data_IF_012093058915
#
_entry.id   IF_012093058915
#
_cell.length_a   1.000
_cell.length_b   1.000
_cell.length_c   1.000
_cell.angle_alpha   90.00
_cell.angle_beta   90.00
_cell.angle_gamma   90.00
#
_symmetry.space_group_name_H-M   'P 1'
#
loop_
_entity.id
_entity.type
_entity.pdbx_description
1 polymer ?
#
# COMPACT_ATOMS: atom_id res chain seq x y z
N UNK A 1 20.25 5.06 28.88
CA UNK A 1 20.07 3.82 28.56
C UNK A 1 18.89 3.85 28.11
N UNK A 2 18.22 3.95 27.27
CA UNK A 2 16.67 4.22 27.07
C UNK A 2 16.08 3.25 25.88
N UNK A 3 15.85 2.07 26.52
CA UNK A 3 15.12 1.18 25.17
C UNK A 3 13.22 1.13 25.46
N UNK A 4 13.50 2.45 24.32
CA UNK A 4 11.26 2.90 24.40
C UNK A 4 11.40 3.50 22.91
N UNK A 5 11.59 2.77 22.18
CA UNK A 5 11.40 2.75 20.49
C UNK A 5 11.14 1.65 19.80
N UNK A 6 10.42 0.68 19.75
CA UNK A 6 10.27 -0.82 19.42
C UNK A 6 8.59 -1.06 19.19
N UNK A 7 7.93 0.15 19.78
CA UNK A 7 6.45 -0.28 20.31
C UNK A 7 5.32 -0.36 18.94
N UNK A 8 5.50 0.84 18.08
CA UNK A 8 4.57 1.69 17.26
C UNK A 8 4.84 0.85 15.73
N UNK A 9 6.05 0.17 15.42
CA UNK A 9 6.33 -0.57 14.24
C UNK A 9 5.93 -2.34 14.74
N UNK A 10 6.08 -2.39 15.81
CA UNK A 10 5.43 -3.85 16.14
C UNK A 10 3.68 -3.39 16.01
N UNK A 11 3.10 -2.32 16.35
CA UNK A 11 1.65 -2.33 16.77
C UNK A 11 1.64 -2.22 15.26
N UNK A 12 1.77 -2.08 13.99
CA UNK A 12 1.15 -1.71 13.06
C UNK A 12 1.88 -3.30 12.23
N UNK A 13 3.18 -3.57 12.31
CA UNK A 13 2.97 -4.88 11.83
C UNK A 13 2.01 -6.52 12.63
N UNK A 14 1.46 -6.01 13.84
CA UNK A 14 0.83 -6.36 14.50
C UNK A 14 -0.78 -6.49 14.23
N UNK A 15 -0.93 -5.42 13.60
CA UNK A 15 -2.41 -4.49 12.95
C UNK A 15 -2.54 -5.59 11.87
N UNK A 16 -1.25 -5.19 10.78
CA UNK A 16 -1.59 -6.46 9.86
C UNK A 16 -1.82 -7.93 10.18
N UNK A 17 -1.04 -8.39 11.12
CA UNK A 17 -1.06 -9.98 11.65
C UNK A 17 -2.63 -9.90 12.67
N UNK A 18 -3.04 -8.95 13.05
CA UNK A 18 -4.33 -8.84 13.85
C UNK A 18 -5.56 -8.85 12.53
N UNK A 19 -5.25 -8.14 11.37
CA UNK A 19 -6.26 -8.04 10.55
C UNK A 19 -6.45 -9.28 9.83
N UNK A 20 -5.14 -10.50 9.65
CA UNK A 20 -4.61 -11.82 9.23
C UNK A 20 -5.65 -12.52 10.46
N UNK A 21 -5.45 -12.56 11.73
CA UNK A 21 -6.28 -13.13 12.57
C UNK A 21 -7.71 -13.02 12.68
N UNK A 22 -8.04 -11.61 12.24
CA UNK A 22 -9.16 -11.29 12.25
C UNK A 22 -10.18 -11.93 11.18
N UNK A 23 -9.76 -11.93 9.72
CA UNK A 23 -10.20 -12.67 8.92
C UNK A 23 -9.83 -14.33 9.21
N UNK A 24 -9.13 -15.05 9.95
CA UNK A 24 -9.36 -16.36 10.28
C UNK A 24 -10.14 -15.99 11.21
N UNK A 25 -9.98 -15.02 12.10
CA UNK A 25 -11.63 -15.43 13.26
C UNK A 25 -12.99 -15.54 13.04
N UNK A 26 -13.09 -14.79 11.23
CA UNK A 26 -14.47 -14.73 11.07
C UNK A 26 -15.09 -15.90 10.31
N UNK A 27 -14.14 -17.16 10.37
CA UNK A 27 -14.73 -18.72 9.93
C UNK A 27 -15.18 -19.19 11.56
N UNK A 28 -14.65 -18.85 12.45
CA UNK A 28 -15.43 -19.44 13.95
C UNK A 28 -16.28 -18.26 14.49
N UNK A 29 -16.84 -17.68 13.43
CA UNK A 29 -18.36 -16.57 14.50
C UNK A 29 -19.04 -16.58 13.26
N UNK A 30 -19.21 -17.99 12.47
CA UNK A 30 -20.43 -18.32 11.31
C UNK A 30 -20.54 -19.24 11.99
N UNK A 31 -20.67 -19.87 13.53
CA UNK A 31 -21.43 -20.75 14.41
C UNK A 31 -21.98 -20.77 15.03
N UNK A 32 -22.04 -19.36 15.90
CA UNK A 32 -23.15 -18.66 16.88
C UNK A 32 -24.33 -17.51 16.56
N UNK A 33 -25.53 -17.90 15.76
CA UNK A 33 -26.60 -17.57 15.43
C UNK A 33 -27.25 -18.01 16.79
N UNK A 34 -27.32 -17.75 18.03
CA UNK A 34 -28.57 -18.23 18.55
C UNK A 34 -29.71 -16.64 18.81
N UNK A 35 -30.55 -16.79 18.44
CA UNK A 35 -31.31 -15.32 18.34
C UNK A 35 -31.97 -15.17 19.26
N UNK A 36 -31.14 -14.88 20.90
CA UNK A 36 -32.48 -14.76 21.89
C UNK A 36 -30.89 -13.54 23.04
N UNK A 37 -30.56 -12.51 22.18
CA UNK A 37 -31.23 -11.69 23.54
C UNK A 37 -31.36 -10.03 23.59
N UNK A 38 -31.98 -8.82 24.03
CA UNK A 38 -32.27 -7.76 23.26
C UNK A 38 -30.92 -6.52 23.38
N UNK A 39 -30.61 -6.37 22.50
CA UNK A 39 -30.04 -4.95 22.64
C UNK A 39 -30.14 -3.50 23.31
N UNK A 40 -29.67 -2.75 24.19
CA UNK A 40 -29.86 -2.19 24.70
C UNK A 40 -28.53 -1.14 25.53
N UNK A 41 -28.20 -0.41 24.73
CA UNK A 41 -27.36 1.47 25.26
C UNK A 41 -27.73 2.31 24.45
N UNK A 42 -27.89 3.78 24.73
CA UNK A 42 -28.13 4.96 23.69
C UNK A 42 -26.95 5.79 24.64
N UNK A 43 -26.90 6.82 23.72
CA UNK A 43 -26.63 8.36 24.05
C UNK A 43 -25.11 8.71 23.64
N UNK A 44 -24.79 9.80 23.85
CA UNK A 44 -25.22 11.00 23.16
C UNK A 44 -23.64 12.30 23.38
N UNK A 45 -24.16 13.06 22.08
CA UNK A 45 -24.08 14.44 22.00
C UNK A 45 -22.98 14.89 22.70
N UNK A 46 -22.99 16.32 22.26
CA UNK A 46 -22.28 18.03 22.53
C UNK A 46 -20.55 18.16 22.57
N UNK A 47 -20.28 19.20 22.85
CA UNK A 47 -20.57 20.35 22.01
C UNK A 47 -19.55 21.42 22.53
N UNK A 48 -19.38 22.76 21.81
CA UNK A 48 -18.35 23.78 21.87
C UNK A 48 -17.02 23.35 22.63
N UNK A 49 -16.25 25.00 22.80
CA UNK A 49 -15.85 26.32 22.50
C UNK A 49 -15.07 27.08 21.66
N UNK A 50 -15.23 28.09 21.05
CA UNK A 50 -13.55 28.87 21.01
C UNK A 50 -14.03 29.58 22.25
N UNK A 51 -12.59 31.14 22.56
CA UNK A 51 -12.51 32.31 21.97
C UNK A 51 -11.34 32.59 21.56
N UNK A 52 -10.97 34.13 21.38
CA UNK A 52 -10.26 34.95 20.94
C UNK A 52 -10.17 35.75 21.68
N UNK A 53 -8.73 36.87 21.65
CA UNK A 53 -8.23 37.68 21.68
C UNK A 53 -6.54 37.96 20.69
N UNK A 54 -6.45 39.22 20.02
CA UNK A 54 -6.21 40.51 20.04
C UNK A 54 -5.03 40.94 21.39
N UNK A 55 -4.07 41.54 20.85
CA UNK A 55 -3.72 42.65 19.57
C UNK A 55 -2.78 43.26 19.71
N UNK A 56 -1.84 44.59 18.90
CA UNK A 56 -1.47 45.59 18.81
C UNK A 56 0.29 45.41 18.44
N UNK A 57 0.22 46.24 17.44
CA UNK A 57 1.54 46.88 16.56
C UNK A 57 2.53 47.12 17.39
N UNK A 58 3.93 48.04 16.96
CA UNK A 58 3.68 48.94 16.34
C UNK A 58 5.26 49.59 15.43
N UNK A 59 5.14 50.60 14.79
CA UNK A 59 6.68 51.47 14.63
C UNK A 59 8.02 51.11 14.27
N UNK A 60 8.28 51.87 13.30
CA UNK A 60 9.53 52.05 12.19
C UNK A 60 9.48 53.35 12.01
N UNK A 61 10.97 54.25 12.10
CA UNK A 61 12.20 54.68 11.06
C UNK A 61 13.25 54.65 11.86
N UNK A 62 13.91 55.61 11.06
CA UNK A 62 14.88 55.13 9.61
C UNK A 62 16.30 55.30 9.89
N UNK A 63 17.21 54.51 8.32
CA UNK A 63 18.54 54.83 8.20
C UNK A 63 19.02 54.94 7.08
N UNK A 64 19.45 55.98 6.41
CA UNK A 64 19.60 56.31 4.84
C UNK A 64 21.15 55.63 4.44
N UNK A 65 20.83 55.43 2.74
CA UNK A 65 21.63 54.81 2.40
C UNK A 65 23.25 55.05 2.05
N UNK A 66 24.37 54.00 1.70
CA UNK A 66 25.22 54.08 1.13
C UNK A 66 25.67 53.09 -0.37
N UNK A 67 25.85 53.52 -1.32
CA UNK A 67 26.38 52.96 -2.51
C UNK A 67 27.44 52.26 -2.48
N UNK A 68 27.74 51.23 -2.99
CA UNK A 68 29.41 50.62 -3.56
C UNK A 68 28.78 50.25 -5.35
N UNK A 69 30.33 50.61 -5.92
CA UNK A 69 30.13 50.36 -6.76
C UNK A 69 29.67 48.71 -8.01
N UNK A 70 30.51 48.76 -8.87
CA UNK A 70 29.66 47.39 -9.73
C UNK A 70 30.98 46.76 -9.93
N UNK A 71 30.85 45.50 -9.69
CA UNK A 71 32.10 44.28 -10.28
C UNK A 71 32.06 43.45 -10.02
N UNK A 72 32.34 42.11 -10.83
CA UNK A 72 32.23 41.63 -11.94
C UNK A 72 31.53 40.37 -12.20
N UNK A 73 30.78 40.17 -13.19
CA UNK A 73 30.12 38.56 -13.43
C UNK A 73 30.88 37.54 -13.02
N UNK A 74 30.15 36.59 -11.99
CA UNK A 74 30.28 35.22 -11.52
C UNK A 74 29.57 34.56 -12.43
N UNK A 75 30.27 33.19 -13.06
CA UNK A 75 29.27 32.44 -14.13
C UNK A 75 28.26 32.41 -13.38
N UNK A 76 27.46 31.85 -14.44
CA UNK A 76 26.05 31.63 -14.52
C UNK A 76 25.90 29.47 -14.04
N UNK A 77 25.65 29.34 -12.51
CA UNK A 77 25.19 28.41 -12.21
C UNK A 77 24.07 27.93 -12.57
N UNK A 78 23.95 27.58 -13.42
CA UNK A 78 22.55 26.51 -13.87
C UNK A 78 22.40 25.40 -14.09
N UNK A 79 22.34 25.56 -12.21
CA UNK A 79 21.77 24.77 -11.74
C UNK A 79 20.05 23.89 -12.10
N UNK A 80 19.99 23.75 -13.67
CA UNK A 80 18.41 22.91 -13.51
C UNK A 80 18.49 21.97 -12.89
N UNK A 81 18.00 22.08 -11.22
CA UNK A 81 17.78 20.65 -10.39
C UNK A 81 16.45 20.17 -11.15
N UNK A 82 16.73 19.38 -11.97
CA UNK A 82 15.87 18.10 -12.55
C UNK A 82 15.71 17.02 -11.49
N UNK A 83 14.67 17.34 -10.81
CA UNK A 83 14.44 16.45 -9.34
C UNK A 83 14.14 14.75 -10.22
N UNK A 84 15.77 14.21 -10.74
CA UNK A 84 15.79 13.03 -11.42
C UNK A 84 15.09 11.36 -10.57
N UNK A 85 13.68 11.47 -11.07
CA UNK A 85 13.25 10.40 -10.60
C UNK A 85 14.13 9.01 -10.19
N UNK A 86 13.86 8.70 -8.73
CA UNK A 86 15.35 7.44 -8.29
C UNK A 86 15.02 6.16 -8.84
N UNK A 87 16.35 5.51 -9.70
CA UNK A 87 16.33 4.78 -10.38
C UNK A 87 15.56 3.20 -9.91
N UNK A 88 15.26 3.56 -8.41
CA UNK A 88 14.21 2.32 -8.07
C UNK A 88 12.55 2.73 -8.64
N UNK A 89 12.12 3.87 -8.45
CA UNK A 89 11.34 4.00 -8.24
C UNK A 89 11.15 3.79 -10.00
N UNK A 90 11.75 4.19 -10.82
CA UNK A 90 11.79 3.79 -12.85
C UNK A 90 11.63 2.73 -12.95
N UNK A 91 12.53 1.87 -12.02
CA UNK A 91 12.74 0.31 -12.19
C UNK A 91 11.46 -0.57 -11.61
N UNK A 92 10.68 0.24 -10.49
CA UNK A 92 9.45 -0.26 -10.10
C UNK A 92 8.18 0.18 -11.20
N UNK A 93 8.20 1.13 -11.64
CA UNK A 93 7.04 1.23 -12.57
C UNK A 93 7.59 0.09 -14.11
N UNK A 94 8.69 0.13 -14.80
CA UNK A 94 9.22 -0.77 -15.59
C UNK A 94 8.55 -2.57 -15.50
N UNK A 95 9.54 -2.65 -14.16
CA UNK A 95 9.47 -4.44 -14.05
C UNK A 95 8.27 -4.46 -13.40
N UNK A 96 7.67 -3.78 -12.40
CA UNK A 96 6.56 -4.11 -11.69
C UNK A 96 5.19 -3.99 -11.95
N UNK A 97 5.35 -3.15 -12.51
CA UNK A 97 4.08 -1.82 -13.32
C UNK A 97 3.32 -2.31 -14.18
N UNK A 98 4.35 -2.19 -15.08
CA UNK A 98 4.03 -2.25 -16.52
C UNK A 98 4.57 -3.76 -17.54
N UNK A 99 5.76 -4.44 -16.42
CA UNK A 99 5.75 -5.70 -17.45
C UNK A 99 5.14 -6.74 -16.61
N UNK A 100 4.19 -6.39 -15.68
CA UNK A 100 3.39 -7.88 -14.37
C UNK A 100 2.25 -7.21 -14.72
N UNK A 101 2.33 -5.98 -13.87
CA UNK A 101 0.78 -5.83 -13.39
C UNK A 101 -0.10 -5.09 -14.15
N UNK A 102 0.33 -4.78 -15.18
CA UNK A 102 -0.48 -3.98 -16.78
C UNK A 102 -1.33 -5.49 -17.33
N UNK A 103 0.29 -6.43 -17.97
CA UNK A 103 -0.63 -7.59 -18.30
C UNK A 103 -1.48 -8.36 -17.72
N UNK A 104 -1.24 -8.52 -16.41
CA UNK A 104 -2.39 -9.58 -15.17
C UNK A 104 -3.56 -8.59 -15.59
N UNK A 105 -3.80 -7.25 -15.15
CA UNK A 105 -4.47 -6.60 -15.21
C UNK A 105 -5.78 -6.94 -17.10
N UNK A 106 -5.28 -6.43 -17.75
CA UNK A 106 -5.62 -6.40 -19.27
C UNK A 106 -6.35 -7.60 -19.61
N UNK A 107 -5.11 -9.05 -19.38
CA UNK A 107 -5.47 -10.23 -19.40
C UNK A 107 -7.29 -10.61 -18.62
N UNK A 108 -6.89 -10.51 -17.09
CA UNK A 108 -7.90 -10.34 -16.64
C UNK A 108 -9.59 -9.64 -17.03
N UNK A 109 -8.93 -8.52 -17.54
CA UNK A 109 -10.37 -7.81 -18.60
C UNK A 109 -10.98 -8.98 -19.41
N UNK A 110 -10.08 -9.13 -20.25
CA UNK A 110 -10.25 -9.98 -21.42
C UNK A 110 -10.78 -11.37 -21.21
N UNK A 111 -10.88 -11.42 -19.95
CA UNK A 111 -11.04 -13.39 -19.62
C UNK A 111 -12.19 -13.53 -18.67
N UNK A 112 -12.25 -12.65 -17.43
CA UNK A 112 -12.79 -12.89 -16.32
C UNK A 112 -14.15 -12.35 -15.81
N UNK A 113 -15.04 -12.80 -14.92
CA UNK A 113 -16.06 -12.54 -14.73
C UNK A 113 -16.24 -10.34 -14.41
N UNK A 114 -17.25 -10.06 -14.36
CA UNK A 114 -17.11 -8.81 -13.93
C UNK A 114 -16.73 -8.23 -12.68
N UNK A 115 -17.26 -9.17 -11.42
CA UNK A 115 -16.18 -8.80 -10.02
C UNK A 115 -14.83 -9.15 -10.24
N UNK A 116 -14.55 -10.26 -10.54
CA UNK A 116 -13.15 -10.30 -10.94
C UNK A 116 -12.00 -8.96 -11.74
N UNK A 117 -12.98 -8.69 -12.69
CA UNK A 117 -12.36 -7.25 -12.97
C UNK A 117 -12.59 -6.07 -11.88
N UNK A 118 -13.53 -5.95 -11.73
CA UNK A 118 -13.80 -4.82 -10.64
C UNK A 118 -12.54 -5.00 -9.44
N UNK A 119 -12.37 -6.09 -9.14
CA UNK A 119 -11.17 -6.16 -7.64
C UNK A 119 -10.23 -6.22 -8.47
N UNK A 120 -9.92 -6.15 -9.77
CA UNK A 120 -8.65 -6.22 -10.56
C UNK A 120 -7.89 -4.88 -10.68
N UNK A 121 -9.04 -4.00 -10.40
CA UNK A 121 -9.06 -2.53 -10.51
C UNK A 121 -8.90 -1.87 -9.57
N UNK A 122 -8.82 -2.79 -8.47
CA UNK A 122 -8.42 -2.66 -6.83
C UNK A 122 -6.92 -2.52 -6.65
N UNK A 123 -6.80 -3.91 -7.56
CA UNK A 123 -5.40 -4.09 -7.30
C UNK A 123 -4.13 -3.23 -7.86
N UNK A 124 -5.08 -2.69 -9.65
CA UNK A 124 -4.07 -1.75 -10.02
C UNK A 124 -3.75 -0.34 -9.40
N UNK A 125 -5.17 0.45 -8.98
CA UNK A 125 -5.00 1.27 -7.74
C UNK A 125 -4.07 1.02 -6.74
N UNK A 126 -4.05 -0.24 -6.10
CA UNK A 126 -3.12 -0.64 -4.89
C UNK A 126 -1.52 -0.42 -5.22
N UNK A 127 -1.32 -0.94 -6.35
CA UNK A 127 0.17 -0.45 -7.00
C UNK A 127 0.75 0.83 -7.30
N UNK A 128 -0.69 1.49 -7.69
CA UNK A 128 -0.32 3.12 -8.03
C UNK A 128 -0.08 3.64 -7.00
N UNK A 129 -1.00 3.62 -5.28
CA UNK A 129 -0.35 3.68 -3.87
C UNK A 129 0.97 3.54 -3.51
N UNK A 130 1.20 2.01 -3.93
CA UNK A 130 2.90 1.76 -3.72
C UNK A 130 3.32 2.83 -4.16
N UNK A 131 3.56 3.11 -5.60
CA UNK A 131 4.27 3.57 -6.64
C UNK A 131 4.67 4.88 -6.35
N UNK A 132 3.87 5.76 -5.69
CA UNK A 132 3.49 7.05 -5.18
C UNK A 132 4.10 7.08 -3.54
N UNK A 133 3.92 6.09 -2.69
CA UNK A 133 4.66 6.19 -1.41
C UNK A 133 6.35 5.62 -1.99
N UNK A 134 6.63 5.15 -3.26
CA UNK A 134 8.14 4.67 -3.05
C UNK A 134 8.99 5.98 -3.38
N UNK A 135 8.02 6.98 -4.59
CA UNK A 135 8.54 8.18 -4.99
C UNK A 135 8.32 8.96 -3.84
N UNK A 136 7.49 9.02 -2.46
CA UNK A 136 8.18 9.81 -1.81
C UNK A 136 8.93 9.43 -0.52
N UNK A 137 9.01 8.17 -0.40
CA UNK A 137 10.29 7.62 0.12
C UNK A 137 11.53 8.22 -0.90
N UNK A 138 11.78 7.82 -2.08
CA UNK A 138 12.83 8.67 -2.41
C UNK A 138 13.01 10.68 -2.44
N UNK A 139 12.48 10.78 -2.32
CA UNK A 139 12.08 12.39 -2.20
C UNK A 139 12.10 12.79 -0.66
N UNK A 140 12.22 11.61 0.63
CA UNK A 140 11.76 12.38 1.77
C UNK A 140 12.43 11.08 3.08
N UNK A 141 13.33 12.19 3.81
CA UNK A 141 13.86 10.96 5.08
C UNK A 141 12.83 10.71 5.34
N UNK A 142 13.13 9.53 6.10
CA UNK A 142 12.19 8.69 7.02
C UNK A 142 11.58 9.36 8.00
N UNK A 143 10.07 9.41 8.02
CA UNK A 143 9.04 10.67 8.73
C UNK A 143 9.15 9.57 10.26
N UNK A 144 8.80 10.39 11.57
CA UNK A 144 8.59 9.93 12.65
C UNK A 144 7.33 8.69 12.48
N UNK A 145 7.36 7.73 13.50
CA UNK A 145 6.20 6.53 13.33
C UNK A 145 5.13 7.12 13.10
N UNK A 146 4.38 8.14 13.84
CA UNK A 146 2.81 8.48 14.11
C UNK A 146 2.84 8.79 12.53
N UNK A 147 3.43 9.98 11.84
CA UNK A 147 3.61 10.34 10.38
C UNK A 147 3.31 9.51 9.97
N UNK A 148 4.78 8.07 9.62
CA UNK A 148 4.44 7.04 8.91
C UNK A 148 2.90 6.12 8.81
N UNK A 149 2.45 5.96 10.10
CA UNK A 149 1.10 5.66 10.29
C UNK A 149 0.31 6.07 9.39
N UNK A 150 0.38 7.75 9.86
CA UNK A 150 -0.52 8.20 8.91
C UNK A 150 -0.65 8.58 7.25
N UNK A 151 0.74 8.02 6.71
CA UNK A 151 0.82 7.71 5.81
C UNK A 151 0.18 6.34 4.87
N UNK A 152 0.31 5.73 6.06
CA UNK A 152 0.35 4.05 4.90
C UNK A 152 -1.35 4.28 5.42
N UNK A 153 -2.40 4.46 6.19
CA UNK A 153 -3.55 5.03 5.96
C UNK A 153 -4.51 4.57 4.52
N UNK A 154 -4.14 5.29 3.26
CA UNK A 154 -4.03 4.54 1.68
C UNK A 154 -3.78 3.25 1.39
N UNK A 155 -2.74 2.62 2.22
CA UNK A 155 -2.85 0.90 1.98
C UNK A 155 -3.45 0.43 2.60
N UNK A 156 -4.05 0.28 3.70
CA UNK A 156 -4.65 -0.14 4.67
C UNK A 156 -6.35 0.19 4.18
N UNK A 157 -6.72 1.18 3.74
CA UNK A 157 -8.21 0.96 2.78
C UNK A 157 -8.18 0.30 1.70
N UNK A 158 -7.21 0.26 0.95
CA UNK A 158 -7.13 -0.39 -0.38
C UNK A 158 -6.86 -2.06 0.16
N UNK A 159 -6.23 -2.54 0.65
CA UNK A 159 -6.51 -3.69 1.26
C UNK A 159 -7.66 -4.10 1.60
N UNK A 160 -8.39 -3.57 2.60
CA UNK A 160 -10.00 -3.42 2.70
C UNK A 160 -10.96 -3.23 2.00
N UNK A 161 -10.55 -2.43 1.11
CA UNK A 161 -11.46 -2.65 -0.32
C UNK A 161 -11.56 -3.55 -1.19
N UNK A 162 -10.17 -4.33 -1.28
CA UNK A 162 -10.37 -5.43 -2.38
C UNK A 162 -10.71 -6.55 -1.19
N UNK A 163 -10.74 -7.16 0.30
CA UNK A 163 -11.45 -7.59 1.10
C UNK A 163 -12.92 -7.65 0.75
N UNK A 164 -13.20 -6.44 1.31
CA UNK A 164 -14.93 -5.81 0.86
C UNK A 164 -15.18 -6.55 -0.51
N UNK A 165 -15.29 -6.09 -1.66
CA UNK A 165 -15.40 -6.66 -2.49
C UNK A 165 -15.01 -7.86 -2.70
N UNK A 166 -14.49 -8.77 -2.75
CA UNK A 166 -14.56 -10.53 -2.14
C UNK A 166 -15.72 -10.72 -1.79
N UNK A 167 -15.79 -10.20 -0.59
CA UNK A 167 -17.13 -10.74 0.80
C UNK A 167 -17.98 -10.64 0.02
N UNK A 168 -18.42 -9.02 -0.76
CA UNK A 168 -19.92 -8.83 -1.48
C UNK A 168 -19.90 -9.79 -2.36
N UNK A 169 -18.89 -10.42 -3.38
CA UNK A 169 -18.89 -11.29 -3.85
C UNK A 169 -18.97 -12.74 -3.57
N UNK A 170 -19.20 -13.38 -2.59
CA UNK A 170 -19.24 -14.19 -1.88
C UNK A 170 -19.95 -15.52 -2.63
N UNK A 171 -21.19 -15.24 -2.99
CA UNK A 171 -22.39 -15.94 -3.81
C UNK A 171 -22.22 -16.38 -5.30
N UNK A 172 -20.89 -15.88 -5.70
CA UNK A 172 -20.34 -15.97 -7.45
C UNK A 172 -19.66 -17.45 -7.33
N UNK A 173 -20.25 -18.25 -7.41
CA UNK A 173 -19.55 -19.46 -7.54
C UNK A 173 -18.57 -19.81 -7.95
N UNK A 174 -18.43 -19.30 -9.34
CA UNK A 174 -17.51 -19.90 -10.72
C UNK A 174 -16.38 -18.81 -10.49
N UNK A 175 -16.41 -17.44 -9.92
CA UNK A 175 -15.43 -16.63 -9.66
C UNK A 175 -14.47 -16.50 -8.33
N UNK A 176 -15.16 -17.10 -7.41
CA UNK A 176 -14.20 -16.71 -5.70
C UNK A 176 -13.74 -17.52 -5.62
N UNK A 177 -12.86 -18.37 -6.19
CA UNK A 177 -11.74 -19.01 -6.28
C UNK A 177 -10.88 -17.65 -6.36
N UNK A 178 -10.94 -16.91 -7.59
CA UNK A 178 -10.31 -15.93 -8.23
C UNK A 178 -10.44 -15.04 -7.29
N UNK A 179 -11.49 -14.41 -6.64
CA UNK A 179 -11.54 -13.54 -5.57
C UNK A 179 -10.71 -13.77 -4.60
N UNK A 180 -10.80 -14.52 -4.06
CA UNK A 180 -10.21 -15.53 -2.79
C UNK A 180 -8.09 -15.09 -3.44
N UNK A 181 -7.74 -15.53 -4.16
CA UNK A 181 -6.39 -15.94 -4.91
C UNK A 181 -5.97 -14.10 -4.60
N UNK A 182 -7.14 -13.12 -5.22
CA UNK A 182 -6.56 -11.56 -5.70
C UNK A 182 -6.62 -11.25 -4.27
N UNK A 183 -7.45 -11.40 -3.37
CA UNK A 183 -7.86 -10.95 -1.77
C UNK A 183 -6.62 -11.24 -0.97
N UNK A 184 -6.26 -12.60 -0.92
CA UNK A 184 -4.90 -12.93 -0.19
C UNK A 184 -4.02 -12.50 -0.67
N UNK A 185 -3.66 -11.96 -1.99
CA UNK A 185 -2.53 -11.05 -2.48
C UNK A 185 -2.84 -9.73 -2.24
N UNK A 186 -3.63 -8.98 -2.02
CA UNK A 186 -3.85 -7.97 -1.48
C UNK A 186 -2.63 -7.29 -0.26
N UNK A 187 -2.31 -7.97 0.96
CA UNK A 187 -1.29 -7.55 1.75
C UNK A 187 -0.19 -7.34 1.20
N UNK A 188 0.46 -7.73 0.29
CA UNK A 188 1.63 -7.44 -0.70
C UNK A 188 2.48 -6.29 0.23
N UNK A 189 1.60 -5.40 -0.30
CA UNK A 189 2.48 -3.52 -0.13
C UNK A 189 2.56 -3.33 1.09
N UNK A 190 2.50 -4.33 2.19
CA UNK A 190 2.50 -4.11 3.46
C UNK A 190 4.31 -4.20 3.62
N UNK A 191 5.10 -4.78 2.41
CA UNK A 191 6.37 -5.17 2.93
C UNK A 191 7.13 -3.71 3.25
N UNK A 192 6.92 -2.70 2.87
CA UNK A 192 7.45 -1.32 2.78
C UNK A 192 7.88 -1.04 4.60
N UNK A 193 7.11 -1.84 5.46
CA UNK A 193 7.18 -1.49 6.93
C UNK A 193 7.93 -2.43 7.43
N UNK A 194 8.06 -4.22 6.80
CA UNK A 194 8.53 -5.37 7.04
C UNK A 194 10.05 -5.19 7.05
N UNK A 195 10.97 -5.74 8.23
CA UNK A 195 12.59 -5.49 8.18
C UNK A 195 13.08 -6.76 7.52
N UNK A 196 12.05 -7.71 6.80
CA UNK A 196 12.55 -8.33 6.31
C UNK A 196 11.75 -8.53 5.23
N UNK A 197 11.66 -7.85 4.10
CA UNK A 197 10.65 -7.60 2.68
C UNK A 197 10.27 -8.32 1.66
N UNK A 198 11.52 -8.82 1.88
CA UNK A 198 11.82 -10.06 0.56
C UNK A 198 11.45 -11.68 0.96
N UNK A 199 11.17 -11.80 2.41
CA UNK A 199 10.74 -13.12 2.88
C UNK A 199 8.67 -12.67 2.95
N UNK A 200 8.74 -11.81 3.71
CA UNK A 200 7.62 -11.24 3.86
C UNK A 200 6.82 -11.28 2.13
N UNK A 201 7.29 -11.27 1.17
CA UNK A 201 6.72 -11.20 -0.15
C UNK A 201 7.22 -12.58 -1.13
N UNK A 202 7.84 -13.58 -0.02
CA UNK A 202 7.68 -14.99 -0.26
C UNK A 202 6.03 -15.73 0.43
N UNK A 203 6.06 -15.14 1.74
CA UNK A 203 5.07 -15.94 2.73
C UNK A 203 3.83 -15.31 2.48
N UNK A 204 3.71 -14.13 1.34
CA UNK A 204 2.31 -14.10 0.41
C UNK A 204 1.96 -14.69 -0.61
N UNK A 205 3.21 -14.72 -1.34
CA UNK A 205 3.06 -15.30 -2.71
C UNK A 205 3.06 -16.77 -2.44
N UNK A 206 3.50 -17.55 -1.45
CA UNK A 206 2.96 -18.99 -1.15
C UNK A 206 1.64 -19.16 -0.78
N UNK A 207 1.05 -18.62 -0.04
CA UNK A 207 -0.41 -18.40 -0.03
C UNK A 207 -1.72 -18.43 -1.13
N UNK A 208 -0.70 -17.15 -2.17
CA UNK A 208 -1.04 -17.03 -3.23
C UNK A 208 -1.35 -18.32 -4.04
N UNK A 209 0.03 -18.87 -4.24
CA UNK A 209 0.53 -20.16 -4.62
C UNK A 209 -0.70 -21.09 -4.28
N UNK A 210 -0.96 -21.51 -3.10
CA UNK A 210 -1.82 -22.61 -2.65
C UNK A 210 -2.91 -22.38 -3.19
N UNK A 211 -4.04 -21.04 -3.26
CA UNK A 211 -5.45 -20.82 -3.73
C UNK A 211 -5.01 -21.33 -4.97
N UNK A 212 -4.07 -20.55 -5.87
CA UNK A 212 -3.57 -20.45 -7.32
C UNK A 212 -3.77 -21.91 -7.73
N UNK A 213 -3.22 -22.91 -6.97
CA UNK A 213 -2.88 -24.47 -6.89
C UNK A 213 -3.98 -25.02 -7.44
N UNK A 214 -5.28 -24.70 -6.68
CA UNK A 214 -6.71 -25.11 -6.93
C UNK A 214 -7.04 -25.07 -7.78
N UNK A 215 -6.76 -23.58 -8.01
CA UNK A 215 -7.68 -23.25 -9.76
C UNK A 215 -7.06 -24.01 -10.51
N UNK A 216 -5.44 -23.91 -10.41
CA UNK A 216 -4.68 -25.17 -11.54
C UNK A 216 -5.41 -25.94 -11.77
N UNK A 217 -5.32 -27.08 -10.55
CA UNK A 217 -5.92 -28.30 -11.12
C UNK A 217 -7.10 -28.39 -11.04
N UNK A 218 -8.40 -27.94 -11.12
CA UNK A 218 -9.53 -27.73 -11.49
C UNK A 218 -9.96 -27.36 -12.68
N UNK A 219 -8.65 -26.56 -13.64
CA UNK A 219 -8.90 -26.30 -14.89
C UNK A 219 -8.45 -26.66 -15.69
N UNK A 220 -7.24 -27.09 -15.53
CA UNK A 220 -5.70 -27.22 -16.35
C UNK A 220 -6.38 -28.39 -17.41
N UNK A 221 -7.30 -29.27 -17.62
CA UNK A 221 -7.76 -29.94 -18.42
C UNK A 221 -9.19 -29.65 -19.03
N UNK A 222 -9.89 -28.27 -18.53
CA UNK A 222 -10.64 -27.63 -18.91
C UNK A 222 -11.26 -26.28 -19.63
N UNK A 223 -10.23 -25.56 -19.17
CA UNK A 223 -10.08 -24.55 -19.56
C UNK A 223 -8.48 -23.53 -19.92
N UNK A 224 -7.41 -23.70 -20.16
CA UNK A 224 -6.20 -23.34 -19.31
C UNK A 224 -5.64 -21.85 -19.58
N UNK A 225 -7.12 -20.61 -19.78
CA UNK A 225 -6.42 -19.51 -19.26
C UNK A 225 -7.11 -19.01 -17.40
N UNK A 226 -7.61 -20.19 -16.66
CA UNK A 226 -7.09 -20.02 -15.72
C UNK A 226 -5.76 -20.00 -15.05
N UNK A 227 -5.40 -20.86 -15.83
CA UNK A 227 -3.58 -21.35 -15.11
C UNK A 227 -2.86 -20.17 -15.69
N UNK A 228 -3.30 -19.82 -16.68
CA UNK A 228 -2.44 -18.96 -17.66
C UNK A 228 -3.09 -17.25 -16.65
N UNK A 229 -3.80 -17.49 -16.04
CA UNK A 229 -4.19 -15.89 -15.20
C UNK A 229 -3.64 -16.48 -13.79
N UNK A 230 -3.29 -17.65 -12.97
CA UNK A 230 -2.78 -17.58 -11.92
C UNK A 230 -1.53 -17.58 -12.14
N UNK A 231 -0.70 -17.87 -13.43
CA UNK A 231 0.43 -17.81 -13.59
C UNK A 231 1.42 -16.19 -13.83
N UNK A 232 0.12 -15.77 -14.44
CA UNK A 232 0.67 -14.22 -14.60
C UNK A 232 0.25 -13.41 -12.98
N UNK A 233 -0.27 -13.22 -12.15
CA UNK A 233 -0.60 -13.11 -11.20
C UNK A 233 0.57 -13.24 -10.08
N UNK A 234 0.84 -14.69 -10.01
CA UNK A 234 2.14 -14.78 -9.08
C UNK A 234 3.30 -14.12 -9.55
N UNK A 235 3.60 -14.18 -11.14
CA UNK A 235 4.67 -13.31 -11.47
C UNK A 235 4.66 -11.84 -11.60
N UNK A 236 3.61 -11.35 -10.78
CA UNK A 236 4.00 -9.60 -9.99
C UNK A 236 4.63 -9.81 -9.10
N UNK A 237 4.64 -10.87 -8.30
CA UNK A 237 5.19 -11.50 -7.26
C UNK A 237 6.88 -11.36 -7.24
N UNK A 238 6.69 -12.52 -8.02
CA UNK A 238 8.17 -12.75 -8.10
C UNK A 238 8.93 -11.47 -8.80
N UNK A 239 8.38 -10.53 -9.19
CA UNK A 239 9.06 -9.18 -9.81
C UNK A 239 9.05 -8.29 -8.63
N UNK A 240 7.85 -8.25 -7.98
CA UNK A 240 8.28 -7.43 -6.46
C UNK A 240 9.13 -8.02 -5.25
N UNK A 241 9.22 -8.92 -5.43
CA UNK A 241 10.45 -10.02 -4.82
C UNK A 241 11.83 -9.72 -5.69
N UNK A 242 11.98 -9.74 -6.63
CA UNK A 242 13.69 -9.48 -7.55
C UNK A 242 13.57 -7.43 -7.28
N UNK A 243 12.88 -6.86 -7.59
CA UNK A 243 12.61 -5.47 -7.18
C UNK A 243 12.96 -5.42 -5.61
N UNK A 244 12.22 -5.60 -4.37
CA UNK A 244 12.81 -5.84 -3.01
C UNK A 244 14.57 -5.87 -2.98
N UNK A 245 14.56 -7.01 -3.98
CA UNK A 245 16.23 -8.03 -3.39
C UNK A 245 17.23 -6.96 -4.00
N UNK A 246 16.71 -5.86 -4.61
CA UNK A 246 17.82 -5.11 -5.57
C UNK A 246 17.89 -3.45 -5.10
N UNK A 247 16.47 -3.15 -4.76
CA UNK A 247 16.61 -1.44 -4.01
C UNK A 247 16.28 -1.53 -2.51
N UNK A 248 15.75 -2.57 -1.81
CA UNK A 248 15.15 -2.82 -0.58
C UNK A 248 16.08 -3.49 0.43
N UNK A 249 16.64 -4.49 0.49
CA UNK A 249 17.03 -5.28 0.62
C UNK A 249 16.83 -5.60 2.01
N UNK A 250 16.79 -4.91 3.22
CA UNK A 250 16.71 -4.63 4.00
C UNK A 250 15.44 -3.67 4.58
N UNK A 251 14.71 -3.19 4.29
CA UNK A 251 13.59 -2.79 4.46
C UNK A 251 13.59 -1.38 3.43
N UNK A 252 12.85 -0.77 3.16
CA UNK A 252 12.53 0.91 2.44
C UNK A 252 13.45 1.07 2.64
N UNK A 253 14.16 1.93 1.37
CA UNK A 253 15.61 2.92 1.56
C UNK A 253 14.33 4.54 1.77
N UNK A 254 14.99 4.75 2.30
CA UNK A 254 14.06 6.39 2.60
C UNK A 254 15.46 7.33 1.77
N UNK A 255 15.33 9.06 1.47
CA UNK A 255 16.11 9.52 0.87
C UNK A 255 16.90 10.05 2.45
N UNK A 256 18.72 10.12 2.09
CA UNK A 256 19.04 10.38 3.12
C UNK A 256 19.09 12.11 3.40
N UNK A 257 18.68 12.74 2.91
CA UNK A 257 18.98 14.46 2.67
C UNK A 257 17.70 14.76 3.11
#
# INVERSE_FOLDING_TARGET
>A
MSNANSSGLYSLATLIKRLEAAASRFEDVAGFFDPSTGLSRRESSQQAKAPIQQASTSHIPPGQPATLPPRPAAPTVSASAVQEVPKSVTTFQEKVIDAKVKPFIEFTKNFAGPNVVEISALVQKQYEILGDFLKLAGSCRKPEEKVLESLLGPFLKSIEAISRAKEANRRDRDWFSHLTIISEGAPIIGWVINPKPAQFVIDIKDTVVYYGNRVKQEYKDKNPKHVEWVNLYVGVFDAMQAYIKEYHTTGLVWNPK
#
